data_IF_892897128568
#
_entry.id   IF_892897128568
#
_cell.length_a   1.000
_cell.length_b   1.000
_cell.length_c   1.000
_cell.angle_alpha   90.00
_cell.angle_beta   90.00
_cell.angle_gamma   90.00
#
_symmetry.space_group_name_H-M   'P 1'
#
loop_
_entity.id
_entity.type
_entity.pdbx_description
1 polymer ?
#
# COMPACT_ATOMS: atom_id res chain seq x y z
N UNK A 1 17.10 1.58 24.91
CA UNK A 1 17.49 1.85 22.77
C UNK A 1 17.84 0.19 22.69
N UNK A 2 16.15 -0.29 22.11
CA UNK A 2 16.37 -1.65 21.69
C UNK A 2 16.68 -1.50 20.14
N UNK A 3 17.79 -2.25 19.78
CA UNK A 3 18.15 -2.33 18.16
C UNK A 3 17.52 -2.99 17.56
N UNK A 4 17.11 -2.47 16.19
CA UNK A 4 16.47 -3.32 15.14
C UNK A 4 17.32 -4.00 15.23
N UNK A 5 16.10 -5.62 15.07
CA UNK A 5 16.55 -6.95 14.44
C UNK A 5 17.55 -6.67 13.19
N UNK A 6 18.84 -7.45 13.00
CA UNK A 6 19.37 -7.34 11.89
C UNK A 6 19.09 -7.30 10.71
N UNK A 7 19.04 -6.02 10.32
CA UNK A 7 19.09 -5.93 8.55
C UNK A 7 19.65 -6.82 7.67
N UNK A 8 19.11 -8.03 7.78
CA UNK A 8 19.53 -8.83 6.18
C UNK A 8 19.30 -8.20 4.95
N UNK A 9 20.63 -8.02 4.73
CA UNK A 9 20.79 -6.71 3.61
C UNK A 9 21.37 -8.19 2.49
N UNK A 10 20.21 -8.68 1.91
CA UNK A 10 20.47 -9.54 0.97
C UNK A 10 20.13 -8.88 -0.61
N UNK A 11 21.10 -8.83 -1.59
CA UNK A 11 21.09 -7.72 -2.75
C UNK A 11 19.91 -6.78 -2.98
N UNK A 12 20.15 -5.87 -2.09
CA UNK A 12 19.44 -4.51 -1.87
C UNK A 12 20.70 -3.80 -2.87
N UNK A 13 20.36 -3.29 -3.95
CA UNK A 13 20.93 -2.35 -5.11
C UNK A 13 20.87 -1.09 -4.14
N UNK A 14 21.90 -0.33 -3.56
CA UNK A 14 22.09 1.10 -3.64
C UNK A 14 20.70 1.87 -4.78
N UNK A 15 20.20 2.41 -3.59
CA UNK A 15 19.32 3.45 -4.43
C UNK A 15 19.85 4.46 -5.37
N UNK A 16 19.52 4.38 -6.52
CA UNK A 16 20.39 5.45 -7.92
C UNK A 16 19.61 6.98 -7.77
N UNK A 17 20.33 7.66 -8.13
CA UNK A 17 20.12 9.31 -9.05
C UNK A 17 19.01 9.78 -8.19
N UNK A 18 18.00 9.80 -9.28
CA UNK A 18 16.56 10.63 -8.39
C UNK A 18 15.77 9.57 -7.48
N UNK A 19 16.04 8.29 -7.07
CA UNK A 19 14.80 7.59 -6.29
C UNK A 19 15.80 7.80 -4.85
N UNK A 20 17.20 7.76 -4.98
CA UNK A 20 17.87 8.30 -3.11
C UNK A 20 17.29 9.47 -3.30
N UNK A 21 17.57 10.06 -4.00
CA UNK A 21 17.55 11.92 -3.88
C UNK A 21 16.04 12.05 -3.18
N UNK A 22 14.79 11.09 -3.76
CA UNK A 22 13.66 11.48 -3.35
C UNK A 22 13.25 10.65 -1.95
N UNK A 23 14.17 9.76 -1.90
CA UNK A 23 13.85 9.21 -0.14
C UNK A 23 14.84 9.57 0.43
N UNK A 24 16.10 10.73 0.15
CA UNK A 24 16.41 11.58 1.36
C UNK A 24 15.32 12.52 1.80
N UNK A 25 14.51 13.20 0.50
CA UNK A 25 13.52 14.02 0.92
C UNK A 25 12.69 13.24 1.71
N UNK A 26 11.81 12.56 1.42
CA UNK A 26 10.94 11.92 2.40
C UNK A 26 10.94 11.65 3.33
N UNK A 27 12.53 10.86 3.88
CA UNK A 27 12.97 10.91 4.98
C UNK A 27 12.40 11.55 6.06
N UNK A 28 12.95 13.04 6.47
CA UNK A 28 12.49 14.06 7.10
C UNK A 28 11.37 14.29 7.37
N UNK A 29 10.60 14.32 6.22
CA UNK A 29 9.34 14.67 6.51
C UNK A 29 8.01 13.26 6.64
N UNK A 30 8.07 12.45 6.69
CA UNK A 30 8.14 11.27 7.03
C UNK A 30 8.21 11.38 8.11
N UNK A 31 9.42 11.14 9.27
CA UNK A 31 9.86 11.56 10.41
C UNK A 31 9.35 12.58 11.44
N UNK A 32 8.97 13.74 10.30
CA UNK A 32 8.23 14.71 11.40
C UNK A 32 6.86 14.60 10.79
N UNK A 33 6.37 14.30 10.42
CA UNK A 33 4.81 13.82 10.53
C UNK A 33 4.28 12.61 11.12
N UNK A 34 5.25 11.16 11.65
CA UNK A 34 4.61 10.08 12.23
C UNK A 34 5.89 9.56 12.37
N UNK A 35 5.47 8.25 13.53
CA UNK A 35 6.56 7.90 13.76
C UNK A 35 6.80 6.37 13.50
N UNK A 36 7.41 5.90 12.03
CA UNK A 36 7.17 4.32 11.31
C UNK A 36 7.94 3.64 11.52
N UNK A 37 7.32 2.47 11.72
CA UNK A 37 7.44 1.00 12.12
C UNK A 37 7.28 -0.07 11.35
N UNK A 38 8.18 -1.10 11.18
CA UNK A 38 7.70 -1.97 10.08
C UNK A 38 8.52 -3.32 10.64
N UNK A 39 7.82 -4.52 9.77
CA UNK A 39 8.09 -5.94 10.40
C UNK A 39 7.97 -6.60 9.48
N UNK A 40 7.92 -8.11 9.26
CA UNK A 40 8.06 -9.11 8.09
C UNK A 40 8.52 -8.42 6.85
N UNK A 41 9.77 -7.65 6.78
CA UNK A 41 11.07 -7.18 5.82
C UNK A 41 11.61 -8.55 5.03
N UNK A 42 11.80 -9.69 5.92
CA UNK A 42 12.29 -10.53 5.51
C UNK A 42 11.57 -11.16 4.66
N UNK A 43 10.10 -11.24 4.76
CA UNK A 43 9.55 -11.63 3.42
C UNK A 43 9.19 -10.90 2.23
N UNK A 44 10.00 -9.96 1.97
CA UNK A 44 10.37 -9.21 0.70
C UNK A 44 11.57 -10.06 -0.33
N UNK A 45 11.46 -10.29 -1.35
CA UNK A 45 12.12 -10.96 -2.31
C UNK A 45 13.77 -10.55 -1.80
N UNK A 46 15.04 -11.33 -1.89
CA UNK A 46 16.01 -10.63 -1.95
C UNK A 46 16.56 -10.24 -3.73
N UNK A 47 15.93 -10.04 -4.17
CA UNK A 47 16.28 -9.66 -5.55
C UNK A 47 15.24 -10.17 -6.50
N UNK A 48 15.07 -9.22 -7.92
CA UNK A 48 14.77 -9.86 -8.90
C UNK A 48 13.20 -9.11 -8.83
N UNK A 49 12.22 -9.41 -9.82
CA UNK A 49 11.21 -8.23 -10.36
C UNK A 49 9.96 -9.17 -9.18
N UNK A 50 9.54 -8.43 -8.42
CA UNK A 50 7.90 -9.12 -7.63
C UNK A 50 7.02 -7.75 -7.77
N UNK A 51 6.05 -8.22 -7.49
CA UNK A 51 4.65 -7.34 -7.23
C UNK A 51 4.66 -7.20 -6.19
N UNK A 52 4.48 -5.80 -5.36
CA UNK A 52 4.41 -5.48 -4.34
C UNK A 52 2.45 -5.01 -3.72
N UNK A 53 1.44 -5.48 -2.93
CA UNK A 53 0.29 -5.29 -2.93
C UNK A 53 -0.28 -4.80 -1.65
N UNK A 54 -0.17 -3.30 -1.52
CA UNK A 54 -0.20 -2.85 -0.35
C UNK A 54 -2.30 -2.45 -0.40
N UNK A 55 -2.94 -2.39 0.86
CA UNK A 55 -3.78 -1.62 0.87
C UNK A 55 -3.64 -0.66 1.10
N UNK A 56 -4.85 0.45 0.47
CA UNK A 56 -4.80 1.64 0.13
C UNK A 56 -6.19 2.43 1.05
N UNK A 57 -5.52 3.35 1.93
CA UNK A 57 -6.36 3.87 2.96
C UNK A 57 -6.22 5.25 2.95
N UNK A 58 -5.21 6.07 2.07
CA UNK A 58 -4.54 7.44 2.45
C UNK A 58 -3.94 7.86 1.51
N UNK A 59 -3.90 8.93 1.30
CA UNK A 59 -3.30 10.19 0.07
C UNK A 59 -1.57 9.87 0.12
N UNK A 60 -1.69 9.59 1.56
CA UNK A 60 0.15 9.47 2.32
C UNK A 60 0.54 8.16 1.84
N UNK A 61 -0.25 6.96 1.54
CA UNK A 61 0.35 5.79 1.68
C UNK A 61 1.59 5.83 0.69
N UNK A 62 1.42 6.48 -0.74
CA UNK A 62 2.21 6.73 -1.80
C UNK A 62 3.72 6.84 -1.25
N UNK A 63 3.84 7.77 -0.12
CA UNK A 63 5.14 8.77 0.33
C UNK A 63 5.06 7.05 1.70
N UNK A 64 4.38 6.68 2.33
CA UNK A 64 5.34 5.86 3.33
C UNK A 64 5.57 4.87 2.80
N UNK A 65 4.80 3.81 1.62
CA UNK A 65 5.51 3.29 0.87
C UNK A 65 7.14 3.28 0.15
N UNK A 66 7.10 4.76 -0.72
CA UNK A 66 8.13 4.90 -1.19
C UNK A 66 9.74 5.19 0.05
N UNK A 67 9.21 5.70 1.11
CA UNK A 67 9.76 5.40 2.37
C UNK A 67 10.91 4.06 2.91
N UNK A 68 9.78 3.85 2.59
CA UNK A 68 9.78 2.01 3.86
C UNK A 68 10.59 1.28 2.51
N UNK A 69 10.18 1.37 1.70
CA UNK A 69 10.98 0.61 0.55
C UNK A 69 12.36 1.17 0.29
N UNK A 70 12.44 2.77 0.31
CA UNK A 70 13.94 2.86 -0.22
C UNK A 70 14.83 3.05 1.17
N UNK A 71 13.90 2.71 2.26
CA UNK A 71 14.84 2.44 3.70
C UNK A 71 15.78 0.94 3.60
N UNK A 72 14.88 -0.13 3.02
CA UNK A 72 14.88 -1.33 2.35
C UNK A 72 15.74 -1.75 1.12
N UNK A 73 16.06 -0.18 0.36
CA UNK A 73 16.73 -0.51 -0.66
C UNK A 73 16.19 -1.05 -1.74
N UNK A 74 15.18 -0.80 -1.80
CA UNK A 74 13.87 -0.91 -3.46
C UNK A 74 13.32 0.05 -4.23
N UNK A 75 14.00 -0.13 -5.42
CA UNK A 75 12.95 1.16 -6.07
C UNK A 75 11.83 0.39 -6.86
N UNK A 76 10.91 1.08 -6.31
CA UNK A 76 9.74 1.04 -6.79
C UNK A 76 8.79 1.83 -7.85
N UNK A 77 7.87 1.00 -9.04
CA UNK A 77 7.49 1.59 -9.89
C UNK A 77 5.91 1.36 -9.72
N UNK A 78 5.04 2.76 -8.95
CA UNK A 78 3.97 2.32 -8.34
C UNK A 78 2.93 2.32 -9.66
N UNK A 79 1.39 2.12 -10.18
CA UNK A 79 0.78 2.64 -10.76
C UNK A 79 -0.15 4.22 -9.97
N UNK A 80 -0.17 5.15 -10.77
CA UNK A 80 -0.19 6.37 -10.09
C UNK A 80 -0.95 7.11 -11.34
N UNK A 81 -2.35 8.00 -10.56
CA UNK A 81 -3.26 8.39 -11.37
C UNK A 81 -2.66 9.10 -12.41
N UNK A 82 -3.67 8.99 -13.87
CA UNK A 82 -2.45 9.81 -14.88
C UNK A 82 -2.84 11.93 -14.31
N UNK A 83 -3.98 12.12 -14.04
CA UNK A 83 -4.26 12.94 -13.90
C UNK A 83 -2.59 13.76 -12.43
N UNK A 84 -2.14 13.04 -11.84
CA UNK A 84 -1.38 13.52 -11.23
C UNK A 84 0.41 13.70 -11.77
N UNK A 85 0.19 13.36 -12.97
CA UNK A 85 1.46 13.61 -13.99
C UNK A 85 1.30 15.56 -14.44
N UNK A 86 0.17 15.19 -14.51
CA UNK A 86 -0.53 16.84 -14.90
C UNK A 86 -0.24 17.75 -13.89
N UNK A 87 0.16 17.61 -12.58
CA UNK A 87 0.46 18.78 -10.92
C UNK A 87 2.00 19.17 -11.34
N UNK A 88 2.05 20.25 -11.34
CA UNK A 88 3.31 20.84 -11.30
C UNK A 88 4.25 20.43 -9.78
N UNK A 89 5.63 20.38 -10.28
CA UNK A 89 6.68 19.32 -9.58
C UNK A 89 6.19 18.19 -9.12
N UNK A 90 4.82 18.08 -8.66
CA UNK A 90 4.75 16.16 -8.62
C UNK A 90 4.49 15.31 -9.60
N UNK A 91 4.34 16.01 -11.14
CA UNK A 91 4.51 15.68 -12.10
C UNK A 91 5.94 14.65 -12.72
N UNK A 92 7.03 15.72 -12.51
CA UNK A 92 8.09 15.62 -12.81
C UNK A 92 9.14 14.70 -12.04
N UNK A 93 8.37 14.61 -10.59
CA UNK A 93 8.70 13.85 -9.79
C UNK A 93 8.34 12.30 -10.50
N UNK A 94 6.79 12.09 -10.36
CA UNK A 94 6.45 10.77 -10.64
C UNK A 94 6.65 10.38 -11.82
N UNK A 95 7.24 11.06 -13.08
CA UNK A 95 8.20 10.37 -14.27
C UNK A 95 9.73 10.51 -13.75
N UNK A 96 10.27 10.71 -13.18
CA UNK A 96 11.58 10.59 -12.46
C UNK A 96 11.96 9.47 -11.88
N UNK A 97 10.73 9.34 -10.62
CA UNK A 97 10.60 8.12 -9.96
C UNK A 97 9.91 6.67 -10.81
N UNK A 98 9.87 6.70 -12.16
CA UNK A 98 9.71 5.68 -13.11
C UNK A 98 8.16 5.20 -12.58
N UNK A 99 7.57 6.26 -12.10
CA UNK A 99 5.91 5.98 -12.04
C UNK A 99 4.98 5.52 -13.36
N UNK A 100 4.14 4.34 -12.82
CA UNK A 100 3.30 4.24 -14.28
C UNK A 100 1.78 4.62 -14.66
N UNK A 101 1.92 5.67 -15.22
CA UNK A 101 0.71 6.21 -15.52
C UNK A 101 -0.84 5.30 -15.59
N UNK A 102 -1.92 5.48 -14.88
CA UNK A 102 -2.57 4.93 -15.31
C UNK A 102 -4.08 5.74 -15.65
N UNK A 103 -4.46 6.07 -16.65
CA UNK A 103 -6.15 6.46 -17.13
C UNK A 103 -7.48 5.82 -16.93
N UNK A 104 -7.79 5.94 -15.51
CA UNK A 104 -9.10 5.28 -15.14
C UNK A 104 -10.14 5.44 -16.08
N UNK A 105 -11.13 4.52 -16.41
CA UNK A 105 -12.36 4.69 -17.10
C UNK A 105 -11.97 4.56 -18.39
N UNK A 106 -10.97 3.88 -18.89
CA UNK A 106 -11.25 3.92 -20.36
C UNK A 106 -10.65 2.42 -20.78
N UNK A 107 -10.82 2.01 -22.52
CA UNK A 107 -9.88 1.18 -22.30
C UNK A 107 -8.41 1.02 -21.94
N UNK A 108 -7.95 1.78 -21.36
CA UNK A 108 -6.45 2.44 -21.67
C UNK A 108 -6.19 1.81 -20.10
N UNK A 109 -7.21 1.44 -19.41
CA UNK A 109 -7.21 0.81 -18.10
C UNK A 109 -5.98 -0.58 -18.43
N UNK A 110 -6.00 -1.30 -19.46
CA UNK A 110 -5.32 -2.55 -20.03
C UNK A 110 -3.75 -1.93 -20.29
N UNK A 111 -3.70 -0.77 -20.63
CA UNK A 111 -2.35 0.00 -21.08
C UNK A 111 -1.36 0.10 -19.76
N UNK A 112 -2.03 0.15 -18.49
CA UNK A 112 -1.45 -0.07 -17.25
C UNK A 112 -0.38 -1.06 -17.11
N UNK A 113 -1.59 -1.89 -16.93
CA UNK A 113 -0.33 -3.58 -17.21
C UNK A 113 -0.21 -3.67 -17.92
N UNK A 114 -0.29 -3.42 -19.43
CA UNK A 114 0.88 -3.45 -19.97
C UNK A 114 2.72 -3.19 -19.69
N UNK A 115 2.06 -1.76 -19.34
CA UNK A 115 3.77 -0.98 -18.85
C UNK A 115 3.99 -2.08 -17.31
N UNK A 116 3.21 -2.17 -16.39
CA UNK A 116 3.68 -2.46 -15.71
C UNK A 116 3.93 -4.07 -15.67
N UNK A 117 3.69 -5.00 -16.65
CA UNK A 117 4.51 -6.37 -17.51
C UNK A 117 5.47 -5.85 -18.11
N UNK A 118 5.81 -4.96 -18.49
CA UNK A 118 7.13 -4.37 -19.21
C UNK A 118 8.04 -4.43 -18.04
N UNK A 119 8.01 -3.45 -17.26
CA UNK A 119 8.53 -3.34 -15.80
C UNK A 119 8.96 -4.57 -15.35
N UNK A 120 8.32 -5.20 -14.73
CA UNK A 120 8.35 -6.88 -14.41
C UNK A 120 9.71 -7.53 -15.40
N UNK A 121 8.96 -7.67 -16.61
CA UNK A 121 10.21 -8.31 -17.37
C UNK A 121 11.44 -7.90 -17.74
N UNK A 122 11.55 -6.15 -16.81
CA UNK A 122 13.33 -5.54 -16.88
C UNK A 122 13.66 -6.28 -15.82
N UNK A 123 12.49 -6.60 -15.00
CA UNK A 123 13.63 -6.86 -13.90
C UNK A 123 13.09 -5.85 -12.51
N UNK A 124 11.95 -4.69 -12.79
CA UNK A 124 11.85 -4.08 -11.73
C UNK A 124 10.98 -4.77 -10.46
N UNK A 125 10.80 -4.00 -10.25
CA UNK A 125 9.50 -4.35 -8.82
C UNK A 125 8.71 -3.23 -8.95
N UNK A 126 7.73 -3.86 -9.01
CA UNK A 126 5.85 -3.19 -8.88
C UNK A 126 4.86 -3.12 -8.46
N UNK A 127 4.65 -1.92 -7.77
CA UNK A 127 3.29 -1.35 -6.80
C UNK A 127 2.14 -1.74 -7.62
N UNK A 128 1.55 -2.42 -6.99
CA UNK A 128 -0.17 -1.99 -7.33
C UNK A 128 -1.16 -1.93 -5.92
N UNK A 129 -1.92 -0.88 -5.54
CA UNK A 129 -2.64 -0.53 -4.24
C UNK A 129 -3.77 -1.91 -5.40
N UNK A 130 -3.78 -2.99 -4.78
CA UNK A 130 -5.46 -3.97 -4.48
C UNK A 130 -6.40 -3.56 -4.97
N UNK A 131 -7.07 -2.59 -4.27
CA UNK A 131 -8.19 -1.81 -4.61
C UNK A 131 -8.57 -0.78 -5.71
N UNK A 132 -7.48 -0.55 -6.06
CA UNK A 132 -7.26 0.12 -7.82
C UNK A 132 -7.88 1.94 -7.06
N UNK A 133 -8.12 1.97 -5.95
CA UNK A 133 -8.42 3.34 -5.11
C UNK A 133 -8.56 3.18 -3.55
N UNK A 134 -8.49 4.44 -3.02
CA UNK A 134 -8.72 4.60 -1.45
C UNK A 134 -9.57 3.95 -1.15
N UNK A 135 -9.48 3.45 0.02
CA UNK A 135 -10.53 2.57 0.48
C UNK A 135 -11.90 3.78 0.90
N UNK A 136 -13.45 3.23 0.72
CA UNK A 136 -14.53 3.72 1.37
C UNK A 136 -14.56 2.73 2.23
N UNK A 137 -14.46 1.93 2.76
CA UNK A 137 -14.82 1.44 4.14
C UNK A 137 -14.73 2.31 5.18
N UNK A 138 -15.72 2.39 6.18
CA UNK A 138 -15.97 3.54 7.41
C UNK A 138 -14.94 2.73 8.61
N UNK A 139 -14.00 1.81 8.31
CA UNK A 139 -13.36 1.64 9.36
C UNK A 139 -11.96 1.75 8.72
N UNK A 140 -11.76 2.03 7.35
CA UNK A 140 -10.51 1.82 6.52
C UNK A 140 -9.99 0.28 6.42
N UNK A 141 -10.68 -0.68 6.52
CA UNK A 141 -10.25 -1.69 5.85
C UNK A 141 -9.97 -2.16 4.40
N UNK A 142 -9.22 -3.24 3.97
CA UNK A 142 -8.77 -3.44 2.75
C UNK A 142 -10.54 -4.08 1.85
N UNK A 143 -10.92 -3.17 1.07
CA UNK A 143 -11.86 -3.40 -0.15
C UNK A 143 -11.75 -4.21 -0.77
N UNK A 144 -13.16 -4.68 -1.78
CA UNK A 144 -12.73 -5.79 -2.38
C UNK A 144 -11.98 -5.35 -3.79
N UNK A 145 -10.77 -6.15 -3.78
CA UNK A 145 -9.40 -5.77 -4.69
C UNK A 145 -10.19 -6.17 -6.33
N UNK A 146 -9.31 -5.57 -6.98
CA UNK A 146 -9.66 -5.99 -8.90
C UNK A 146 -8.73 -6.92 -8.96
N UNK A 147 -9.25 -7.24 -9.93
CA UNK A 147 -8.53 -8.85 -11.10
C UNK A 147 -7.12 -8.34 -11.00
N UNK A 148 -6.84 -7.10 -11.31
CA UNK A 148 -5.78 -6.51 -13.12
C UNK A 148 -4.26 -6.90 -12.17
N UNK A 149 -4.12 -7.20 -10.79
CA UNK A 149 -3.15 -7.74 -10.18
C UNK A 149 -3.11 -9.04 -10.24
N UNK A 150 -3.68 -9.73 -10.57
CA UNK A 150 -4.04 -11.36 -10.17
C UNK A 150 -3.42 -11.58 -11.61
N UNK A 151 -4.37 -11.37 -13.07
CA UNK A 151 -4.03 -11.40 -14.16
C UNK A 151 -2.31 -10.96 -14.78
N UNK A 152 -2.19 -10.05 -14.29
CA UNK A 152 -0.45 -9.57 -14.07
C UNK A 152 0.44 -10.23 -13.73
N UNK A 153 -0.15 -11.10 -12.39
CA UNK A 153 1.19 -12.03 -11.61
C UNK A 153 0.96 -13.99 -12.25
N UNK A 154 -0.15 -13.76 -12.80
CA UNK A 154 -0.50 -14.71 -13.78
C UNK A 154 0.38 -15.33 -14.97
N UNK A 155 0.25 -13.98 -15.92
CA UNK A 155 1.27 -13.81 -16.98
C UNK A 155 2.59 -13.21 -16.60
N UNK A 156 3.52 -13.18 -15.66
CA UNK A 156 4.92 -12.45 -15.70
C UNK A 156 5.00 -14.11 -14.50
N UNK A 157 4.37 -14.86 -13.71
CA UNK A 157 4.94 -16.06 -12.89
C UNK A 157 5.58 -15.20 -12.02
N UNK A 158 5.69 -13.93 -11.42
CA UNK A 158 6.60 -13.49 -10.52
C UNK A 158 6.04 -13.35 -9.24
N UNK A 159 7.07 -13.53 -7.70
CA UNK A 159 6.06 -13.17 -6.39
C UNK A 159 5.03 -12.11 -6.35
N UNK A 160 4.08 -12.50 -5.69
CA UNK A 160 3.12 -11.38 -4.96
C UNK A 160 3.43 -11.05 -3.71
N UNK A 161 3.72 -10.21 -3.58
CA UNK A 161 4.16 -10.05 -1.82
C UNK A 161 3.17 -8.91 -1.37
N UNK A 162 1.91 -9.44 -0.58
CA UNK A 162 0.90 -8.34 0.18
C UNK A 162 1.40 -7.68 1.27
N UNK A 163 1.25 -6.56 1.25
CA UNK A 163 1.36 -5.51 2.17
C UNK A 163 0.49 -4.88 3.17
N UNK A 164 0.67 -4.86 4.11
CA UNK A 164 -0.40 -3.75 5.21
C UNK A 164 0.09 -2.82 5.63
N UNK A 165 -0.70 -1.69 5.93
CA UNK A 165 -0.38 -0.40 6.59
C UNK A 165 -1.55 0.31 7.51
N UNK A 166 -0.71 1.20 8.51
CA UNK A 166 -2.40 1.60 9.49
C UNK A 166 -1.27 2.58 10.14
N UNK A 167 -1.96 3.83 10.12
CA UNK A 167 -1.70 5.22 10.60
C UNK A 167 -1.62 5.85 9.50
N UNK A 168 -1.42 5.80 7.64
CA UNK A 168 -0.95 6.41 7.22
C UNK A 168 -2.41 7.63 7.24
N UNK A 169 -3.51 7.45 7.11
CA UNK A 169 -5.06 7.85 7.09
C UNK A 169 -5.11 9.13 8.69
N UNK A 170 -4.31 8.76 9.43
CA UNK A 170 -3.99 9.97 10.64
C UNK A 170 -3.19 10.91 10.35
N UNK A 171 -2.27 10.66 9.56
CA UNK A 171 -1.72 11.83 8.40
C UNK A 171 -2.16 12.55 7.48
N UNK A 172 -2.56 11.59 6.53
CA UNK A 172 -3.31 12.39 5.40
C UNK A 172 -4.69 11.62 4.92
N UNK A 173 -5.89 12.14 5.92
CA UNK A 173 -7.10 11.45 5.68
C UNK A 173 -7.74 12.04 4.04
N UNK A 174 -8.23 10.65 3.37
CA UNK A 174 -9.04 10.74 2.78
C UNK A 174 -10.20 12.12 1.84
N UNK A 175 -10.58 12.79 3.05
CA UNK A 175 -11.96 13.71 2.95
C UNK A 175 -11.34 14.68 3.08
N UNK A 176 -10.58 14.70 4.68
CA UNK A 176 -10.23 16.02 5.33
C UNK A 176 -8.88 16.14 5.60
N UNK A 177 -8.32 15.65 4.31
CA UNK A 177 -6.73 16.17 3.85
C UNK A 177 -5.37 16.23 5.00
N UNK A 178 -4.54 17.06 4.81
CA UNK A 178 -3.57 16.67 5.80
C UNK A 178 -3.96 17.24 7.11
N UNK A 179 -3.41 16.34 8.32
CA UNK A 179 -3.28 16.50 9.85
C UNK A 179 -1.90 16.65 10.31
N UNK A 180 -1.58 17.98 10.85
CA UNK A 180 -0.21 18.59 11.21
C UNK A 180 -0.65 18.01 12.78
N UNK A 181 -0.35 16.53 13.88
CA UNK A 181 -0.65 16.39 14.94
C UNK A 181 1.13 16.56 15.46
N UNK A 182 1.05 17.00 16.68
CA UNK A 182 2.51 17.51 17.40
C UNK A 182 3.11 16.19 18.24
N UNK A 183 1.57 15.22 18.46
CA UNK A 183 2.06 13.77 18.99
C UNK A 183 2.60 12.64 17.43
N UNK A 184 2.90 13.04 16.34
CA UNK A 184 3.32 11.91 15.43
C UNK A 184 2.40 10.79 15.60
N UNK A 185 1.55 10.17 14.69
CA UNK A 185 0.94 8.87 15.03
C UNK A 185 1.89 7.99 14.58
N UNK A 186 1.64 6.85 14.71
CA UNK A 186 2.10 5.29 14.44
C UNK A 186 2.18 5.20 12.87
N UNK A 187 2.71 4.80 13.04
CA UNK A 187 2.87 4.63 10.55
C UNK A 187 3.44 3.25 10.82
N UNK A 188 2.41 2.26 10.59
CA UNK A 188 2.71 0.83 10.94
C UNK A 188 2.63 0.12 9.12
N UNK A 189 3.81 -0.68 8.89
CA UNK A 189 3.75 -1.63 7.77
C UNK A 189 3.91 -3.31 7.70
N UNK A 190 3.67 -3.68 8.04
CA UNK A 190 3.93 -5.10 7.60
C UNK A 190 4.22 -6.31 6.22
N UNK A 191 5.04 -6.35 6.44
CA UNK A 191 5.19 -7.24 4.93
C UNK A 191 5.02 -8.94 4.84
N UNK A 192 4.11 -9.54 4.63
CA UNK A 192 3.53 -10.58 4.35
C UNK A 192 4.24 -11.74 3.75
N UNK A 193 4.03 -13.04 3.95
CA UNK A 193 4.60 -13.63 3.46
C UNK A 193 4.17 -13.68 1.31
N UNK A 194 5.14 -13.91 0.49
CA UNK A 194 4.39 -13.41 -0.43
C UNK A 194 3.65 -15.06 -0.77
N UNK A 195 2.29 -14.81 -1.70
CA UNK A 195 1.35 -15.83 -2.00
C UNK A 195 1.85 -16.65 -3.14
N UNK A 196 1.53 -17.72 -2.26
CA UNK A 196 1.77 -19.32 -3.22
C UNK A 196 0.29 -19.57 -4.03
N UNK A 197 0.69 -19.34 -5.24
CA UNK A 197 0.06 -19.84 -6.40
C UNK A 197 0.31 -20.40 -7.61
N UNK A 198 1.23 -21.81 -6.96
CA UNK A 198 2.34 -22.72 -7.65
C UNK A 198 1.18 -23.17 -8.44
N UNK A 199 0.35 -23.85 -7.56
CA UNK A 199 -0.91 -24.65 -8.18
C UNK A 199 -2.11 -24.22 -9.01
N UNK A 200 -1.87 -22.77 -9.94
CA UNK A 200 -2.54 -22.09 -10.57
C UNK A 200 -2.15 -22.25 -11.82
N UNK A 201 -2.43 -22.89 -12.58
CA UNK A 201 -1.83 -23.22 -14.06
C UNK A 201 -2.41 -22.12 -15.32
N UNK A 202 -1.94 -21.94 -16.06
CA UNK A 202 -2.13 -21.18 -17.09
C UNK A 202 -1.71 -19.67 -17.25
N UNK A 203 -2.05 -18.75 -18.00
CA UNK A 203 -2.09 -17.36 -17.64
C UNK A 203 -3.29 -16.69 -17.35
N UNK A 204 -3.20 -14.97 -17.69
CA UNK A 204 -4.44 -14.37 -17.45
C UNK A 204 -5.96 -14.47 -17.75
N UNK A 205 -6.02 -15.69 -19.41
CA UNK A 205 -6.64 -15.80 -19.64
C UNK A 205 -7.39 -17.66 -19.09
N UNK A 206 -7.05 -17.89 -17.86
CA UNK A 206 -7.47 -18.74 -16.78
C UNK A 206 -7.75 -17.98 -16.03
N UNK A 207 -9.39 -17.54 -16.23
CA UNK A 207 -10.49 -16.94 -15.30
C UNK A 207 -10.59 -17.11 -14.16
N UNK A 208 -10.58 -18.32 -14.07
CA UNK A 208 -11.14 -19.51 -12.57
C UNK A 208 -9.62 -18.72 -11.52
N UNK A 209 -8.91 -19.48 -12.14
CA UNK A 209 -7.12 -18.99 -11.88
C UNK A 209 -6.77 -17.56 -11.17
N UNK A 210 -7.35 -16.41 -11.61
CA UNK A 210 -7.43 -15.39 -11.82
C UNK A 210 -7.99 -14.84 -10.49
N UNK A 211 -9.48 -15.80 -10.51
CA UNK A 211 -10.39 -14.90 -9.57
C UNK A 211 -9.75 -15.88 -8.11
N UNK A 212 -9.35 -16.99 -8.28
CA UNK A 212 -8.52 -17.64 -7.27
C UNK A 212 -7.16 -17.23 -6.43
N UNK A 213 -6.44 -16.75 -7.32
CA UNK A 213 -5.49 -15.56 -6.54
C UNK A 213 -6.14 -14.12 -6.55
N UNK A 214 -7.32 -13.57 -6.90
CA UNK A 214 -7.73 -12.56 -6.12
C UNK A 214 -7.81 -12.69 -4.95
N UNK A 215 -8.75 -14.07 -4.76
CA UNK A 215 -9.45 -14.27 -3.30
C UNK A 215 -7.96 -14.57 -2.19
N UNK A 216 -7.33 -15.06 -2.63
CA UNK A 216 -5.97 -15.44 -1.86
C UNK A 216 -5.57 -13.98 -1.16
N UNK A 217 -5.26 -13.42 -2.62
CA UNK A 217 -4.72 -11.94 -2.04
C UNK A 217 -5.63 -11.05 -1.36
N UNK A 218 -6.97 -11.06 -1.26
CA UNK A 218 -8.01 -10.66 -0.60
C UNK A 218 -8.16 -11.25 0.73
N UNK A 219 -8.03 -12.24 0.87
CA UNK A 219 -7.94 -13.16 2.15
C UNK A 219 -6.77 -12.49 3.29
N UNK A 220 -5.29 -12.62 2.62
CA UNK A 220 -3.86 -12.03 3.13
C UNK A 220 -4.12 -10.92 3.61
N UNK A 221 -4.96 -9.85 3.00
CA UNK A 221 -4.85 -9.08 3.21
C UNK A 221 -5.39 -8.00 4.28
N UNK A 222 -6.81 -9.21 4.11
CA UNK A 222 -8.23 -8.88 5.47
C UNK A 222 -7.11 -9.25 6.92
N UNK A 223 -6.67 -10.47 6.94
CA UNK A 223 -6.27 -11.32 8.02
C UNK A 223 -4.77 -10.84 8.49
N UNK A 224 -3.98 -9.90 7.65
CA UNK A 224 -2.79 -9.50 7.81
C UNK A 224 -3.14 -8.28 8.46
N UNK A 225 -4.28 -7.29 7.91
CA UNK A 225 -4.77 -6.09 8.65
C UNK A 225 -5.53 -6.09 9.91
N UNK A 226 -6.45 -7.53 9.98
CA UNK A 226 -7.04 -8.04 11.55
C UNK A 226 -5.65 -7.77 12.54
N UNK A 227 -4.61 -8.73 12.09
CA UNK A 227 -3.64 -9.17 12.59
C UNK A 227 -2.78 -7.54 13.66
N UNK A 228 -2.91 -6.63 12.04
CA UNK A 228 -1.86 -5.53 12.08
C UNK A 228 -2.81 -4.49 13.47
N UNK A 229 -4.33 -4.55 13.06
CA UNK A 229 -4.75 -3.69 14.15
C UNK A 229 -5.04 -3.93 15.65
N UNK A 230 -5.04 -5.32 15.29
CA UNK A 230 -5.56 -6.24 16.88
C UNK A 230 -7.18 -6.37 17.01
N UNK A 231 -7.47 -6.06 15.75
CA UNK A 231 -9.58 -6.07 15.83
C UNK A 231 -9.91 -7.09 14.44
N UNK A 232 -11.16 -7.88 14.76
CA UNK A 232 -11.44 -8.11 13.81
C UNK A 232 -12.35 -7.41 12.49
N UNK A 233 -11.81 -7.89 11.37
CA UNK A 233 -12.56 -7.02 10.43
C UNK A 233 -13.75 -7.17 9.69
N UNK A 234 -14.58 -6.51 8.89
CA UNK A 234 -15.62 -7.16 8.31
C UNK A 234 -15.66 -8.49 7.77
N UNK A 235 -16.79 -9.46 7.73
CA UNK A 235 -16.82 -10.68 7.58
C UNK A 235 -16.59 -10.52 5.85
N UNK A 236 -16.93 -9.73 5.25
CA UNK A 236 -16.84 -8.97 3.87
C UNK A 236 -16.22 -7.93 3.24
N UNK A 237 -15.18 -7.87 2.86
CA UNK A 237 -14.85 -7.16 2.45
C UNK A 237 -16.07 -5.69 1.11
N UNK A 238 -16.10 -4.42 1.38
CA UNK A 238 -16.68 -3.16 1.10
C UNK A 238 -16.43 -3.63 -0.52
N UNK A 239 -17.14 -3.63 -1.36
CA UNK A 239 -17.39 -3.30 -2.84
C UNK A 239 -17.79 -2.32 -2.92
N UNK A 240 -17.03 -1.61 -3.92
CA UNK A 240 -17.05 -0.32 -4.99
C UNK A 240 -17.92 -0.05 -5.58
N UNK A 241 -18.99 -0.96 -5.94
CA UNK A 241 -20.30 -1.27 -6.77
C UNK A 241 -21.57 -1.29 -5.51
N UNK A 242 -21.17 -1.34 -4.65
CA UNK A 242 -22.19 -1.59 -3.83
C UNK A 242 -23.22 -0.04 -3.39
N UNK A 243 -24.09 -0.32 -4.14
CA UNK A 243 -25.30 0.91 -3.83
C UNK A 243 -25.91 0.74 -2.80
N UNK A 244 -25.82 1.84 -1.56
CA UNK A 244 -26.39 2.23 -0.52
C UNK A 244 -25.38 2.42 0.77
N UNK A 245 -23.67 2.77 0.21
CA UNK A 245 -23.23 2.48 1.10
C UNK A 245 -23.00 4.10 1.95
N UNK A 246 -22.52 4.80 2.59
CA UNK A 246 -22.36 6.03 2.90
C UNK A 246 -22.17 6.99 1.79
N UNK A 247 -23.02 8.11 1.72
CA UNK A 247 -22.46 9.10 0.78
C UNK A 247 -21.29 9.97 1.18
N UNK A 248 -20.34 10.25 -0.02
CA UNK A 248 -19.02 11.07 0.45
C UNK A 248 -19.03 12.23 1.84
N UNK A 249 -20.47 12.75 2.26
CA UNK A 249 -20.99 13.60 2.70
C UNK A 249 -20.90 13.02 4.38
N UNK A 250 -21.33 11.90 4.61
CA UNK A 250 -21.53 11.15 5.39
C UNK A 250 -20.06 10.58 5.98
N UNK A 251 -19.15 10.50 5.02
CA UNK A 251 -17.41 9.78 5.24
C UNK A 251 -17.45 11.20 5.77
N UNK A 252 -17.01 12.33 5.00
CA UNK A 252 -16.29 13.60 5.25
C UNK A 252 -16.48 13.72 6.79
N UNK A 253 -17.93 13.76 7.25
CA UNK A 253 -18.66 14.05 8.19
C UNK A 253 -17.81 12.89 10.04
N UNK A 254 -17.70 11.84 9.09
CA UNK A 254 -17.28 10.90 10.04
C UNK A 254 -15.81 11.18 9.95
N UNK A 255 -14.45 11.29 9.08
CA UNK A 255 -13.51 11.30 9.53
C UNK A 255 -13.19 12.95 10.15
N UNK A 256 -14.16 13.67 10.10
CA UNK A 256 -13.74 15.13 10.85
C UNK A 256 -14.25 14.55 12.57
N UNK A 257 -15.04 13.67 12.42
CA UNK A 257 -15.29 13.28 14.20
C UNK A 257 -14.31 12.79 14.42
N UNK A 258 -13.43 11.65 13.76
CA UNK A 258 -12.34 10.77 13.92
C UNK A 258 -10.95 11.57 14.56
N UNK A 259 -11.13 12.69 13.77
CA UNK A 259 -9.61 13.97 13.83
C UNK A 259 -10.18 14.47 15.02
N UNK A 260 -11.44 14.97 15.54
CA UNK A 260 -11.43 15.52 16.71
C UNK A 260 -11.14 14.90 18.26
N UNK A 261 -11.88 13.30 18.21
CA UNK A 261 -11.43 12.59 19.05
C UNK A 261 -10.17 12.13 18.96
N UNK A 262 -9.11 11.62 17.50
CA UNK A 262 -7.71 12.05 17.94
C UNK A 262 -7.31 13.16 18.47
N UNK A 263 -7.47 14.42 18.49
CA UNK A 263 -7.12 15.63 19.25
C UNK A 263 -7.93 15.67 20.82
N UNK A 264 -9.15 14.92 21.21
CA UNK A 264 -9.30 15.29 22.53
C UNK A 264 -8.80 14.24 23.44
N UNK A 265 -8.65 12.50 22.80
CA UNK A 265 -8.45 11.73 23.66
C UNK A 265 -6.96 12.03 24.73
N UNK A 266 -6.70 11.74 25.97
CA UNK A 266 -5.79 11.51 26.50
C UNK A 266 -5.40 10.31 26.52
N UNK A 267 -4.26 10.29 26.49
CA UNK A 267 -2.86 9.07 26.50
C UNK A 267 -3.46 7.58 26.50
N UNK A 268 -4.67 7.40 27.06
CA UNK A 268 -5.19 6.06 27.11
C UNK A 268 -5.78 5.15 26.16
N UNK A 269 -6.25 5.78 25.01
CA UNK A 269 -6.87 5.13 24.34
C UNK A 269 -6.26 4.79 22.77
N UNK A 270 -5.00 6.28 22.86
CA UNK A 270 -4.44 5.59 21.87
C UNK A 270 -3.23 4.14 22.14
N UNK A 271 -3.37 3.88 23.37
CA UNK A 271 -2.37 2.74 23.74
C UNK A 271 -3.28 1.42 23.56
N UNK A 272 -4.49 1.42 23.46
CA UNK A 272 -5.55 0.10 23.89
C UNK A 272 -5.78 -0.35 21.77
N UNK A 273 -5.35 1.03 20.84
CA UNK A 273 -6.04 0.85 19.52
C UNK A 273 -4.16 0.35 19.09
N UNK A 274 -3.02 -0.21 19.77
CA UNK A 274 -2.26 -1.08 19.10
C UNK A 274 -2.24 -1.97 18.68
N UNK A 275 -1.95 -2.29 17.09
CA UNK A 275 -1.56 -3.38 16.69
C UNK A 275 0.03 -3.91 17.60
N UNK A 276 -0.47 -5.35 18.02
CA UNK A 276 0.22 -6.55 18.48
C UNK A 276 1.76 -6.21 17.61
N UNK A 277 2.43 -5.33 18.25
CA UNK A 277 4.02 -6.14 17.56
C UNK A 277 4.26 -7.39 18.56
N UNK A 278 4.92 -7.81 18.22
CA UNK A 278 5.21 -9.29 19.07
C UNK A 278 6.66 -8.69 19.22
N UNK A 279 7.20 -8.58 20.46
CA UNK A 279 8.50 -8.13 20.69
C UNK A 279 9.24 -9.38 20.94
N UNK A 280 9.80 -9.42 19.27
CA UNK A 280 11.08 -10.17 19.31
C UNK A 280 12.25 -9.82 19.40
#
# INVERSE_FOLDING_TARGET
>A
MAKNPTQIRTHRGSLHGMYWLGYRILTPVVHLLSRPRWDGVENLPSGGPFILAPNHMSNFDPVSMGYFLGDNGFEVRFLAKHSLFKVPVVGPFLRWWGMIPVLRGSDQAGDALKYAHEALVKGDVVGIYFEGTLTRDPGFWPMKGKTGLARLALDTRVPVVPVVQWGAQDIMDRYVGLSVNKRRPGLFIRVLPPIDYSDIEGDSSNHEGVRELTARLQRALGEGSEALRGENGPREPWDQKFEGGPSKDELTSLSKWRRSLARASHRQDILAARPSFDRA
#
